data_IF_335415467672
#
_entry.id   IF_335415467672
#
_cell.length_a   1.000
_cell.length_b   1.000
_cell.length_c   1.000
_cell.angle_alpha   90.00
_cell.angle_beta   90.00
_cell.angle_gamma   90.00
#
_symmetry.space_group_name_H-M   'P 1'
#
loop_
_entity.id
_entity.type
_entity.pdbx_description
1 polymer ?
#
# COMPACT_ATOMS: atom_id res chain seq x y z
N UNK A 1 -18.82 41.24 17.09
CA UNK A 1 -17.31 41.16 16.70
C UNK A 1 -16.76 39.98 16.14
N UNK A 2 -16.08 40.63 15.17
CA UNK A 2 -15.97 39.75 13.74
C UNK A 2 -13.94 39.20 14.41
N UNK A 3 -13.74 38.06 13.86
CA UNK A 3 -12.20 37.57 13.98
C UNK A 3 -11.92 37.50 12.84
N UNK A 4 -11.23 37.97 11.96
CA UNK A 4 -10.41 37.64 11.15
C UNK A 4 -9.28 36.38 11.21
N UNK A 5 -9.55 35.64 10.49
CA UNK A 5 -8.49 34.34 10.58
C UNK A 5 -7.48 33.83 9.25
N UNK A 6 -6.60 34.01 9.40
CA UNK A 6 -5.64 33.37 8.77
C UNK A 6 -4.43 32.33 9.30
N UNK A 7 -3.67 31.50 8.86
CA UNK A 7 -2.52 30.77 8.92
C UNK A 7 -1.00 31.12 7.98
N UNK A 8 -0.38 30.92 8.23
CA UNK A 8 1.02 30.62 7.83
C UNK A 8 1.96 29.71 8.36
N UNK A 9 3.21 29.87 7.73
CA UNK A 9 4.16 28.41 8.20
C UNK A 9 4.07 28.13 8.78
N UNK A 10 3.34 28.82 10.55
CA UNK A 10 4.12 28.81 11.99
C UNK A 10 2.72 28.71 12.93
N UNK A 11 1.61 29.18 12.16
CA UNK A 11 0.59 28.41 13.13
C UNK A 11 -0.28 29.67 12.25
N UNK A 12 -1.63 29.49 13.26
CA UNK A 12 -2.62 30.15 13.23
C UNK A 12 -3.40 31.70 13.84
N UNK A 13 -3.51 32.50 12.96
CA UNK A 13 -3.69 33.61 13.50
C UNK A 13 -5.03 34.87 13.51
N UNK A 14 -5.47 35.59 14.48
CA UNK A 14 -6.77 36.25 14.51
C UNK A 14 -6.60 37.70 14.76
N UNK A 15 -7.50 38.26 14.02
CA UNK A 15 -7.18 39.67 13.79
C UNK A 15 -8.53 40.58 14.10
N UNK A 16 -8.50 41.41 14.80
CA UNK A 16 -10.28 42.39 14.53
C UNK A 16 -10.09 42.86 13.33
N UNK A 17 -11.18 43.83 13.65
CA UNK A 17 -11.67 44.85 12.36
C UNK A 17 -10.98 45.57 12.23
N UNK A 18 -10.09 46.40 13.13
CA UNK A 18 -8.88 47.56 12.42
C UNK A 18 -7.99 46.46 12.17
N UNK A 19 -7.93 45.61 12.28
CA UNK A 19 -5.88 44.82 11.79
C UNK A 19 -5.52 44.68 12.77
N UNK A 20 -6.13 44.80 14.03
CA UNK A 20 -4.82 44.70 15.11
C UNK A 20 -4.92 43.18 15.61
N UNK A 21 -3.59 42.07 15.96
CA UNK A 21 -3.63 40.77 16.71
C UNK A 21 -4.73 40.46 17.73
N UNK A 22 -5.16 39.80 17.69
CA UNK A 22 -6.54 39.50 18.84
C UNK A 22 -5.41 38.14 19.72
N UNK A 23 -5.16 37.41 18.91
CA UNK A 23 -4.42 35.86 19.29
C UNK A 23 -3.38 35.56 17.87
N UNK A 24 -2.53 34.76 18.52
CA UNK A 24 -2.04 33.60 17.90
C UNK A 24 -1.06 32.55 18.26
N UNK A 25 -1.39 31.08 17.66
CA UNK A 25 -1.43 29.80 17.88
C UNK A 25 -0.27 28.93 16.95
N UNK A 26 0.81 29.00 17.56
CA UNK A 26 1.66 28.06 16.78
C UNK A 26 1.04 26.46 16.95
N UNK A 27 1.57 25.87 15.53
CA UNK A 27 1.50 24.18 15.32
C UNK A 27 1.90 23.43 16.41
N UNK A 28 1.67 22.73 16.91
CA UNK A 28 2.19 21.49 18.47
C UNK A 28 1.92 20.41 17.14
N UNK A 29 1.92 20.04 16.32
CA UNK A 29 1.83 18.95 15.12
C UNK A 29 3.35 19.72 14.14
N UNK A 30 3.92 18.69 13.67
CA UNK A 30 4.99 19.03 12.35
C UNK A 30 4.15 20.28 11.51
N UNK A 31 4.70 21.73 11.35
CA UNK A 31 3.80 22.87 10.18
C UNK A 31 3.17 22.26 9.10
N UNK A 32 4.12 21.20 8.36
CA UNK A 32 3.83 20.69 7.43
C UNK A 32 2.90 19.64 7.35
N UNK A 33 2.25 18.97 8.38
CA UNK A 33 0.96 17.74 8.43
C UNK A 33 -0.02 19.07 8.91
N UNK A 34 0.05 20.27 9.76
CA UNK A 34 -1.41 21.41 10.27
C UNK A 34 -1.24 22.01 9.29
N UNK A 35 -0.35 22.27 7.91
CA UNK A 35 -0.81 23.06 6.95
C UNK A 35 -1.37 21.93 5.90
N UNK A 36 -0.76 20.58 5.59
CA UNK A 36 -1.91 19.72 4.80
C UNK A 36 -3.08 19.83 5.11
N UNK A 37 -3.74 19.98 6.20
CA UNK A 37 -5.25 19.83 6.98
C UNK A 37 -5.48 20.76 6.72
N UNK A 38 -5.15 22.14 6.80
CA UNK A 38 -6.08 23.52 7.19
C UNK A 38 -6.01 23.58 5.90
N UNK A 39 -5.41 23.87 4.86
CA UNK A 39 -5.41 23.95 3.22
C UNK A 39 -6.26 22.86 2.54
N UNK A 40 -6.38 22.16 3.24
CA UNK A 40 -7.50 20.78 2.47
C UNK A 40 -8.94 21.34 3.13
N UNK A 41 -8.96 21.84 3.95
CA UNK A 41 -10.26 22.64 4.68
C UNK A 41 -10.51 21.60 5.94
N UNK A 42 -9.49 20.63 6.19
CA UNK A 42 -9.65 20.36 7.09
C UNK A 42 -9.72 21.01 9.33
N UNK A 43 -10.35 20.87 9.78
CA UNK A 43 -10.26 21.24 11.36
C UNK A 43 -8.79 20.27 12.18
N UNK A 44 -8.11 21.42 12.60
CA UNK A 44 -6.97 20.95 13.33
C UNK A 44 -7.23 21.31 14.73
N UNK A 45 -6.87 19.88 15.71
CA UNK A 45 -6.78 20.59 17.32
C UNK A 45 -6.25 21.87 17.59
N UNK A 46 -5.64 22.26 16.97
CA UNK A 46 -4.79 23.94 17.26
C UNK A 46 -5.81 24.81 16.94
N UNK A 47 -6.18 24.96 15.66
CA UNK A 47 -7.78 25.78 15.44
C UNK A 47 -8.55 25.31 16.23
N UNK A 48 -9.23 23.86 16.92
CA UNK A 48 -9.95 23.97 17.32
C UNK A 48 -10.09 24.85 18.87
N UNK A 49 -8.93 24.20 18.90
CA UNK A 49 -8.77 24.79 20.92
C UNK A 49 -8.45 26.81 20.79
N UNK A 50 -8.08 26.93 19.05
CA UNK A 50 -7.86 28.78 19.22
C UNK A 50 -9.00 28.98 19.19
N UNK A 51 -10.31 28.72 18.17
CA UNK A 51 -11.63 29.16 18.34
C UNK A 51 -12.29 29.32 19.98
N UNK A 52 -12.04 27.96 20.59
CA UNK A 52 -12.89 28.33 21.74
C UNK A 52 -12.43 29.19 22.45
N UNK A 53 -10.72 29.45 22.36
CA UNK A 53 -10.30 30.97 23.22
C UNK A 53 -10.66 32.06 22.31
N UNK A 54 -10.65 31.93 21.42
CA UNK A 54 -11.54 33.66 20.66
C UNK A 54 -12.78 33.36 21.22
N UNK A 55 -13.76 32.56 21.30
CA UNK A 55 -14.85 32.39 21.96
C UNK A 55 -15.51 33.24 23.64
N UNK A 56 -14.06 32.52 24.02
CA UNK A 56 -14.02 33.26 25.25
C UNK A 56 -13.57 34.37 25.99
N UNK A 57 -12.97 35.33 24.41
CA UNK A 57 -12.76 36.44 24.45
C UNK A 57 -14.33 37.42 23.69
N UNK A 58 -15.27 36.64 24.00
CA UNK A 58 -16.41 37.02 23.17
C UNK A 58 -16.38 37.36 21.82
N UNK A 59 -15.51 36.74 21.02
CA UNK A 59 -15.68 36.66 19.66
C UNK A 59 -17.31 35.86 19.09
N UNK A 60 -18.03 36.53 18.11
CA UNK A 60 -18.76 35.32 17.76
C UNK A 60 -19.07 35.19 16.65
N UNK A 61 -18.47 36.14 15.50
CA UNK A 61 -18.47 35.81 13.68
C UNK A 61 -16.96 35.47 13.70
N UNK A 62 -16.85 33.90 12.79
CA UNK A 62 -15.06 33.91 12.87
C UNK A 62 -14.97 34.00 10.44
N UNK A 63 -14.01 34.73 9.85
CA UNK A 63 -13.86 34.87 8.70
C UNK A 63 -12.78 34.03 8.55
N UNK A 64 -12.97 33.04 7.68
CA UNK A 64 -11.59 32.38 7.24
C UNK A 64 -11.43 32.79 5.69
N UNK A 65 -10.31 32.03 5.41
CA UNK A 65 -9.75 32.03 3.59
C UNK A 65 -10.33 31.10 3.23
N UNK A 66 -10.16 29.85 3.43
CA UNK A 66 -10.68 28.72 2.95
C UNK A 66 -11.70 28.18 2.98
N UNK A 67 -13.14 28.10 1.83
CA UNK A 67 -14.55 27.75 2.00
C UNK A 67 -14.71 26.74 2.38
N UNK A 68 -13.91 25.64 2.40
CA UNK A 68 -14.29 24.59 3.24
C UNK A 68 -13.66 24.15 5.11
N UNK A 69 -13.25 24.94 4.86
CA UNK A 69 -12.28 24.89 6.49
C UNK A 69 -14.01 25.96 7.74
N UNK A 70 -14.13 27.10 6.59
CA UNK A 70 -15.49 27.83 7.00
C UNK A 70 -17.02 26.84 7.49
N UNK A 71 -16.99 26.14 6.41
CA UNK A 71 -18.53 24.98 6.12
C UNK A 71 -18.05 23.95 7.35
N UNK A 72 -16.73 23.58 7.73
CA UNK A 72 -16.70 22.35 8.50
C UNK A 72 -16.36 22.87 10.03
N UNK A 73 -16.24 24.39 10.22
CA UNK A 73 -16.46 25.37 11.34
C UNK A 73 -17.71 25.83 11.96
N UNK A 74 -18.68 25.69 10.84
CA UNK A 74 -19.88 25.84 10.56
C UNK A 74 -20.50 24.77 11.53
N UNK A 75 -20.17 23.77 10.73
CA UNK A 75 -21.04 22.30 11.48
C UNK A 75 -20.40 22.16 12.82
N UNK A 76 -19.50 22.65 13.75
CA UNK A 76 -19.22 22.36 14.71
C UNK A 76 -19.72 23.62 15.77
N UNK A 77 -20.79 24.28 15.24
CA UNK A 77 -21.64 24.87 15.64
C UNK A 77 -21.10 26.56 16.13
N UNK A 78 -20.11 26.74 15.47
CA UNK A 78 -19.48 27.96 15.21
C UNK A 78 -20.23 29.07 13.92
N UNK A 79 -20.35 30.34 13.76
CA UNK A 79 -20.77 30.87 13.15
C UNK A 79 -19.53 31.68 12.64
N UNK A 80 -19.02 31.02 11.50
CA UNK A 80 -18.26 31.24 10.55
C UNK A 80 -18.29 31.74 9.33
N UNK A 81 -17.63 32.44 8.07
CA UNK A 81 -18.23 32.89 6.90
C UNK A 81 -16.73 32.69 6.09
N UNK A 82 -16.46 32.77 4.64
CA UNK A 82 -15.42 32.50 4.22
C UNK A 82 -14.90 33.90 3.54
N UNK A 83 -13.97 34.59 3.40
CA UNK A 83 -13.83 35.26 2.05
C UNK A 83 -11.96 35.20 1.86
N UNK A 84 -11.76 35.48 0.92
CA UNK A 84 -10.24 35.28 0.19
C UNK A 84 -10.16 36.43 -0.87
N UNK A 85 -8.84 37.17 -0.49
CA UNK A 85 -8.22 37.32 1.05
C UNK A 85 -9.09 37.91 1.56
N UNK A 86 -8.97 37.80 2.69
CA UNK A 86 -9.14 38.22 3.94
C UNK A 86 -8.58 39.50 4.57
N UNK A 87 -8.75 40.10 5.27
CA UNK A 87 -7.72 40.85 6.41
C UNK A 87 -6.91 40.48 7.19
N UNK A 88 -6.73 39.28 7.61
CA UNK A 88 -5.95 38.64 8.60
C UNK A 88 -4.76 38.05 7.45
N UNK A 89 -5.22 37.25 6.22
CA UNK A 89 -4.23 36.92 5.47
C UNK A 89 -3.66 38.20 4.75
N UNK A 90 -4.25 39.44 3.89
CA UNK A 90 -3.62 40.53 3.93
C UNK A 90 -2.15 40.83 4.73
N UNK A 91 -2.47 41.36 5.69
CA UNK A 91 -1.65 41.54 6.77
C UNK A 91 -0.55 40.36 7.07
N UNK A 92 -0.58 39.40 7.29
CA UNK A 92 0.54 38.00 7.32
C UNK A 92 0.97 37.89 6.43
N UNK A 93 0.71 38.09 4.76
CA UNK A 93 1.14 38.39 3.71
C UNK A 93 2.23 39.48 3.08
N UNK A 94 1.28 40.56 3.85
CA UNK A 94 2.52 41.91 3.23
C UNK A 94 3.12 42.31 4.19
N UNK A 95 3.14 41.57 5.62
CA UNK A 95 4.31 41.86 6.65
C UNK A 95 4.64 40.37 7.29
N UNK A 96 5.01 39.49 6.49
CA UNK A 96 5.64 38.43 7.49
C UNK A 96 6.48 38.46 8.14
N UNK A 97 7.48 39.34 7.89
CA UNK A 97 8.71 39.78 8.94
C UNK A 97 8.33 40.05 10.37
N UNK A 98 7.15 40.42 10.78
CA UNK A 98 6.21 41.18 12.17
C UNK A 98 6.26 40.15 12.65
N UNK A 99 5.98 38.70 12.27
CA UNK A 99 5.29 37.30 12.76
C UNK A 99 6.25 36.35 12.59
N UNK A 100 7.36 36.04 11.76
CA UNK A 100 8.29 35.42 11.42
C UNK A 100 9.60 35.39 11.82
N UNK A 101 9.81 36.50 11.85
CA UNK A 101 11.15 37.89 12.16
C UNK A 101 12.13 38.15 10.57
N UNK A 102 13.04 37.76 10.60
CA UNK A 102 14.27 38.27 9.90
C UNK A 102 14.38 37.12 8.53
N UNK A 103 14.25 35.76 9.08
CA UNK A 103 14.57 34.55 8.51
C UNK A 103 13.06 34.17 8.00
N UNK A 104 12.05 35.08 7.72
CA UNK A 104 10.85 34.22 7.59
C UNK A 104 10.79 33.64 6.15
N UNK A 105 11.75 33.71 5.59
CA UNK A 105 11.68 33.39 3.76
C UNK A 105 12.09 31.78 4.09
N UNK A 106 13.19 31.55 4.56
CA UNK A 106 13.83 30.61 4.99
C UNK A 106 13.03 29.52 5.75
N UNK A 107 12.13 29.91 6.46
CA UNK A 107 11.13 29.18 7.31
C UNK A 107 10.25 29.03 6.59
N UNK A 108 9.51 29.59 5.47
CA UNK A 108 8.10 29.51 4.40
C UNK A 108 9.28 28.37 3.65
N UNK A 109 10.67 28.46 3.10
CA UNK A 109 11.21 27.57 1.83
C UNK A 109 11.44 26.28 3.03
N UNK A 110 11.73 26.22 3.94
CA UNK A 110 11.77 24.44 4.98
C UNK A 110 10.23 24.36 4.67
N UNK A 111 9.08 24.63 5.16
CA UNK A 111 8.38 23.97 5.54
C UNK A 111 8.10 23.63 4.17
N UNK A 112 7.70 24.71 3.06
CA UNK A 112 6.86 24.40 1.81
C UNK A 112 7.63 23.09 1.11
N UNK A 113 8.86 23.29 1.11
CA UNK A 113 9.58 21.83 0.79
C UNK A 113 9.02 20.20 1.70
N UNK A 114 9.04 21.05 2.92
CA UNK A 114 8.39 19.48 3.57
C UNK A 114 6.98 19.05 2.93
N UNK A 115 6.48 20.05 3.11
CA UNK A 115 5.08 20.08 2.79
C UNK A 115 4.54 19.17 0.97
N UNK A 116 5.66 19.85 0.75
CA UNK A 116 5.45 19.38 -1.00
C UNK A 116 5.98 18.16 -1.24
N UNK A 117 7.17 17.30 -0.12
CA UNK A 117 7.63 16.34 0.13
C UNK A 117 6.59 15.34 0.31
N UNK A 118 5.85 16.03 1.27
CA UNK A 118 4.40 14.91 1.94
C UNK A 118 3.86 14.68 1.24
N UNK A 119 3.39 15.78 0.37
CA UNK A 119 2.02 15.87 -0.68
C UNK A 119 2.64 14.89 -1.85
N UNK A 120 3.96 14.84 -2.55
CA UNK A 120 4.19 14.08 -3.47
C UNK A 120 4.18 12.36 -2.81
N UNK A 121 4.75 12.34 -1.48
CA UNK A 121 4.79 11.32 -0.96
C UNK A 121 3.14 10.40 -0.88
N UNK A 122 2.13 11.26 -0.57
CA UNK A 122 0.93 10.75 -0.83
C UNK A 122 0.49 10.73 -1.74
N UNK A 123 0.38 11.77 -2.87
CA UNK A 123 -0.16 11.50 -4.33
C UNK A 123 0.55 10.70 -4.98
N UNK A 124 1.87 10.61 -4.98
CA UNK A 124 2.93 9.47 -5.92
C UNK A 124 2.20 8.26 -5.89
N UNK A 125 0.75 8.12 -7.15
CA UNK A 125 1.01 7.70 -8.18
C UNK A 125 2.07 5.89 -8.46
N UNK A 126 1.70 5.43 -7.46
CA UNK A 126 2.64 4.26 -6.87
C UNK A 126 1.81 3.17 -7.06
N UNK A 127 0.34 3.47 -6.62
CA UNK A 127 -0.77 2.39 -6.39
C UNK A 127 -0.88 1.58 -7.73
N UNK A 128 -1.11 2.88 -8.60
CA UNK A 128 -1.45 2.13 -10.38
C UNK A 128 -0.36 1.44 -10.80
N UNK A 129 1.33 2.36 -10.63
CA UNK A 129 2.24 1.87 -11.16
C UNK A 129 2.84 0.56 -10.29
N UNK A 130 2.55 -0.06 -9.37
CA UNK A 130 2.72 -1.13 -8.59
C UNK A 130 2.00 -2.35 -8.98
N UNK A 131 0.90 -1.73 -9.21
CA UNK A 131 -0.48 -2.73 -9.80
C UNK A 131 0.58 -3.47 -11.31
N UNK A 132 1.15 -2.46 -12.17
CA UNK A 132 1.71 -2.63 -13.16
C UNK A 132 3.08 -3.64 -13.40
N UNK A 133 3.42 -3.16 -12.06
CA UNK A 133 4.56 -4.09 -11.89
C UNK A 133 4.26 -5.04 -11.43
N UNK A 134 3.23 -5.45 -10.23
CA UNK A 134 2.50 -6.82 -9.89
C UNK A 134 2.10 -7.85 -11.25
N UNK A 135 1.61 -7.68 -12.02
CA UNK A 135 0.73 -7.85 -13.04
C UNK A 135 2.11 -8.56 -13.98
N UNK A 136 3.75 -7.28 -14.37
CA UNK A 136 4.31 -7.77 -14.80
C UNK A 136 4.74 -9.35 -14.38
N UNK A 137 5.20 -8.74 -13.04
CA UNK A 137 6.06 -9.86 -12.25
C UNK A 137 5.11 -11.29 -12.15
N UNK A 138 3.57 -11.48 -11.99
CA UNK A 138 2.89 -12.14 -12.29
C UNK A 138 3.11 -13.15 -13.72
N UNK A 139 3.34 -12.26 -14.37
CA UNK A 139 3.40 -13.04 -15.75
C UNK A 139 5.17 -13.47 -15.79
N UNK A 140 6.06 -13.36 -15.44
CA UNK A 140 7.29 -13.31 -15.20
C UNK A 140 7.67 -14.47 -14.70
N UNK A 141 6.59 -14.99 -13.57
CA UNK A 141 6.22 -15.65 -12.72
C UNK A 141 5.71 -17.18 -13.43
N UNK A 142 5.14 -17.18 -14.04
CA UNK A 142 4.52 -17.83 -14.89
C UNK A 142 4.95 -18.36 -15.99
N UNK A 143 6.17 -17.66 -16.27
CA UNK A 143 7.20 -18.01 -17.44
C UNK A 143 8.31 -19.03 -16.85
N UNK A 144 8.42 -18.36 -15.52
CA UNK A 144 9.47 -19.19 -14.70
C UNK A 144 8.99 -20.51 -14.39
N UNK A 145 7.72 -20.85 -13.65
CA UNK A 145 7.03 -22.17 -13.24
C UNK A 145 7.24 -22.46 -14.50
N UNK A 146 6.66 -22.14 -15.73
CA UNK A 146 6.44 -23.50 -16.67
C UNK A 146 8.36 -23.80 -17.29
N UNK A 147 9.25 -22.86 -17.16
CA UNK A 147 10.41 -23.64 -17.30
C UNK A 147 10.96 -24.42 -16.93
N UNK A 148 10.85 -24.29 -15.20
CA UNK A 148 11.17 -25.15 -14.27
C UNK A 148 10.16 -26.23 -13.92
N UNK A 149 9.33 -26.34 -14.58
CA UNK A 149 8.53 -27.95 -14.19
C UNK A 149 8.55 -28.51 -15.45
N UNK A 150 8.99 -27.81 -16.42
CA UNK A 150 9.63 -28.53 -18.01
C UNK A 150 11.24 -29.20 -17.50
N UNK A 151 12.11 -28.50 -16.89
CA UNK A 151 13.58 -29.01 -16.45
C UNK A 151 12.91 -30.23 -14.98
N UNK A 152 11.80 -30.06 -14.09
CA UNK A 152 11.66 -31.11 -13.57
C UNK A 152 11.24 -32.54 -14.01
N UNK A 153 10.09 -32.37 -15.21
CA UNK A 153 9.98 -33.26 -15.72
C UNK A 153 10.90 -34.12 -16.52
N UNK A 154 11.51 -33.41 -17.15
CA UNK A 154 13.07 -34.20 -18.25
C UNK A 154 13.78 -34.75 -17.33
N UNK A 155 13.97 -34.38 -15.82
CA UNK A 155 14.67 -34.19 -14.65
C UNK A 155 14.43 -36.08 -14.25
N UNK A 156 12.85 -35.35 -13.39
CA UNK A 156 12.18 -37.04 -12.81
C UNK A 156 12.36 -38.25 -13.38
N UNK A 157 11.83 -37.67 -14.96
CA UNK A 157 11.78 -39.18 -16.26
C UNK A 157 12.92 -39.51 -16.27
N UNK A 158 13.91 -39.64 -16.19
CA UNK A 158 15.19 -40.64 -15.61
C UNK A 158 15.05 -41.48 -14.84
N UNK A 159 14.23 -40.91 -13.95
CA UNK A 159 13.59 -41.97 -12.68
C UNK A 159 12.14 -42.65 -13.07
N UNK A 160 11.28 -41.81 -13.43
CA UNK A 160 10.27 -42.65 -13.46
C UNK A 160 9.11 -41.95 -14.89
N UNK A 161 9.61 -42.37 -16.25
CA UNK A 161 9.44 -41.78 -17.68
C UNK A 161 7.48 -41.29 -17.78
N UNK A 162 7.26 -42.66 -17.13
CA UNK A 162 5.67 -43.17 -17.46
C UNK A 162 4.56 -42.24 -16.80
N UNK A 163 5.44 -41.38 -15.61
CA UNK A 163 4.54 -40.34 -14.83
C UNK A 163 3.99 -39.37 -15.78
N UNK A 164 5.19 -39.02 -16.71
CA UNK A 164 4.56 -37.78 -17.40
C UNK A 164 3.39 -37.87 -18.30
N UNK A 165 2.94 -38.69 -18.70
CA UNK A 165 1.41 -38.95 -19.64
C UNK A 165 0.75 -39.30 -18.29
N UNK A 166 1.10 -39.83 -17.22
CA UNK A 166 0.04 -39.89 -16.09
C UNK A 166 -0.42 -38.96 -15.78
N UNK A 167 0.26 -37.96 -15.56
CA UNK A 167 0.34 -36.41 -14.94
C UNK A 167 0.71 -35.27 -15.44
N UNK A 168 -0.35 -34.89 -16.65
CA UNK A 168 -0.12 -33.86 -17.80
C UNK A 168 -0.81 -32.25 -16.96
N UNK A 169 -1.12 -32.48 -15.67
CA UNK A 169 -1.38 -31.04 -15.16
C UNK A 169 0.13 -30.68 -13.97
N UNK A 170 0.99 -29.78 -14.80
CA UNK A 170 1.54 -29.17 -13.97
C UNK A 170 2.52 -29.23 -12.29
N UNK A 171 0.66 -28.53 -12.04
CA UNK A 171 0.99 -28.55 -10.34
C UNK A 171 0.87 -30.06 -9.56
N UNK A 172 -0.44 -30.82 -10.44
CA UNK A 172 -0.18 -32.18 -9.92
C UNK A 172 1.19 -33.18 -10.07
N UNK A 173 1.98 -32.99 -11.02
CA UNK A 173 2.94 -33.48 -11.15
C UNK A 173 4.74 -32.61 -10.35
N UNK A 174 4.27 -31.74 -9.87
CA UNK A 174 5.02 -30.83 -9.06
C UNK A 174 4.74 -31.13 -7.52
N UNK A 175 3.74 -31.87 -6.99
CA UNK A 175 3.14 -31.88 -6.09
C UNK A 175 3.18 -33.37 -5.76
N UNK A 176 3.23 -34.43 -6.90
CA UNK A 176 3.56 -35.83 -6.83
C UNK A 176 4.99 -35.86 -6.26
N UNK A 177 6.10 -35.14 -7.17
CA UNK A 177 7.62 -35.33 -7.12
C UNK A 177 8.04 -35.05 -5.67
N UNK A 178 7.12 -33.81 -4.98
CA UNK A 178 7.90 -32.99 -4.23
C UNK A 178 7.22 -33.79 -2.84
N UNK A 179 6.10 -34.83 -2.88
CA UNK A 179 5.60 -35.58 -1.73
C UNK A 179 5.83 -36.57 -1.62
N UNK A 180 6.12 -37.68 -2.95
CA UNK A 180 6.34 -38.88 -2.61
C UNK A 180 8.05 -39.06 -2.79
N UNK A 181 8.41 -38.47 -3.63
CA UNK A 181 9.75 -38.63 -3.99
C UNK A 181 10.20 -39.51 -4.90
N UNK A 182 11.09 -40.71 -4.18
CA UNK A 182 11.51 -42.01 -4.63
C UNK A 182 10.09 -42.67 -4.93
N UNK A 183 9.85 -43.24 -6.54
CA UNK A 183 8.59 -43.95 -7.35
C UNK A 183 8.20 -44.86 -6.27
N UNK A 184 9.35 -45.91 -5.39
CA UNK A 184 8.76 -46.82 -4.63
C UNK A 184 8.15 -46.86 -3.47
N UNK A 185 7.93 -45.16 -3.02
CA UNK A 185 7.36 -44.63 -1.78
C UNK A 185 5.91 -44.41 -2.46
N UNK A 186 5.29 -44.36 -3.81
CA UNK A 186 3.94 -44.60 -4.23
C UNK A 186 3.28 -45.87 -3.47
N UNK A 187 2.23 -45.21 -2.78
CA UNK A 187 1.00 -46.47 -2.37
C UNK A 187 0.07 -45.58 -2.20
N UNK A 188 -1.46 -46.68 -2.27
CA UNK A 188 -2.65 -45.82 -2.45
C UNK A 188 -2.83 -44.86 -1.32
N UNK A 189 -2.93 -45.07 -0.51
CA UNK A 189 -2.44 -43.95 1.04
C UNK A 189 -2.34 -42.75 0.32
N UNK A 190 -0.92 -42.62 0.03
CA UNK A 190 -0.35 -41.22 -0.18
C UNK A 190 -0.65 -40.78 -1.33
N UNK A 191 -1.15 -41.52 -2.32
CA UNK A 191 -1.76 -41.16 -3.24
C UNK A 191 -3.13 -40.54 -3.28
N UNK A 192 -3.89 -41.09 -2.74
CA UNK A 192 -5.30 -40.95 -2.18
C UNK A 192 -4.99 -39.52 -0.93
N UNK A 193 -4.48 -39.19 -0.27
CA UNK A 193 -4.09 -38.05 0.55
C UNK A 193 -3.51 -36.63 -0.22
N UNK A 194 -3.09 -36.88 -1.42
CA UNK A 194 -2.62 -36.25 -2.14
C UNK A 194 -4.06 -35.69 -3.27
N UNK A 195 -4.57 -35.90 -3.36
CA UNK A 195 -6.26 -36.05 -4.11
C UNK A 195 -6.39 -36.64 -5.64
N UNK A 196 -5.17 -37.28 -5.81
CA UNK A 196 -5.30 -38.39 -7.06
C UNK A 196 -6.85 -38.94 -7.37
N UNK A 197 -7.68 -38.77 -8.17
CA UNK A 197 -8.53 -39.66 -8.14
C UNK A 197 -8.09 -41.34 -8.76
N UNK A 198 -9.10 -42.56 -8.56
CA UNK A 198 -8.71 -43.50 -8.13
C UNK A 198 -7.93 -44.31 -9.53
N UNK A 199 -8.46 -43.93 -10.68
CA UNK A 199 -8.38 -44.26 -12.22
C UNK A 199 -6.67 -43.55 -12.30
N UNK A 200 -6.31 -42.85 -11.73
CA UNK A 200 -4.98 -41.94 -12.00
C UNK A 200 -3.98 -42.72 -11.00
N UNK A 201 -4.58 -43.16 -9.94
CA UNK A 201 -3.75 -43.90 -8.49
C UNK A 201 -3.77 -45.35 -9.40
N UNK A 202 -4.23 -45.64 -10.14
CA UNK A 202 -4.38 -47.12 -10.40
C UNK A 202 -2.90 -47.65 -11.69
N UNK A 203 -3.65 -46.32 -12.48
CA UNK A 203 -2.48 -45.83 -13.78
C UNK A 203 -1.00 -45.60 -13.10
N UNK A 204 -0.72 -45.19 -12.23
CA UNK A 204 0.84 -44.97 -11.47
C UNK A 204 1.34 -45.99 -10.51
N UNK A 205 0.28 -46.95 -10.04
CA UNK A 205 0.62 -48.06 -9.50
C UNK A 205 1.13 -49.13 -10.32
N UNK A 206 0.60 -49.29 -11.55
CA UNK A 206 0.90 -50.07 -12.74
C UNK A 206 2.09 -50.09 -13.15
N UNK A 207 2.12 -48.86 -13.32
CA UNK A 207 3.69 -47.87 -14.01
C UNK A 207 4.65 -47.80 -13.16
N UNK A 208 4.59 -48.15 -12.02
CA UNK A 208 5.92 -47.99 -11.13
C UNK A 208 6.12 -49.56 -11.69
N UNK A 209 5.20 -50.76 -11.34
CA UNK A 209 5.87 -51.76 -11.70
C UNK A 209 6.71 -52.29 -12.57
N UNK A 210 6.23 -51.42 -14.13
CA UNK A 210 6.74 -51.78 -15.29
C UNK A 210 7.58 -50.68 -15.76
N UNK A 211 7.97 -49.76 -14.71
CA UNK A 211 8.55 -48.10 -14.87
C UNK A 211 10.16 -48.73 -15.92
N UNK A 212 10.21 -48.21 -17.27
CA UNK A 212 11.45 -47.91 -17.80
C UNK A 212 12.41 -47.67 -17.00
N UNK A 213 12.36 -46.71 -16.18
CA UNK A 213 13.42 -45.47 -15.15
C UNK A 213 14.52 -46.05 -14.53
N UNK A 214 15.60 -45.10 -14.66
CA UNK A 214 16.57 -45.42 -14.03
C UNK A 214 16.13 -45.42 -12.31
N UNK A 215 17.53 -46.30 -11.63
CA UNK A 215 17.22 -45.95 -9.92
C UNK A 215 17.68 -44.89 -9.62
N UNK A 216 17.64 -44.39 -9.03
CA UNK A 216 18.35 -43.02 -8.58
C UNK A 216 18.02 -43.04 -6.82
N UNK A 217 19.51 -42.67 -6.22
CA UNK A 217 19.51 -43.05 -4.94
C UNK A 217 18.64 -41.80 -4.00
N UNK A 218 18.66 -41.73 -2.57
CA UNK A 218 17.67 -40.95 -1.88
C UNK A 218 18.31 -39.93 -2.08
N UNK A 219 19.99 -39.49 -2.00
CA UNK A 219 20.56 -37.91 -2.62
C UNK A 219 19.80 -37.41 -3.35
N UNK A 220 19.98 -38.21 -5.00
CA UNK A 220 19.76 -37.65 -6.09
C UNK A 220 18.04 -37.69 -6.33
N UNK A 221 17.13 -38.17 -5.30
CA UNK A 221 15.76 -37.59 -5.22
C UNK A 221 15.75 -36.66 -4.03
N UNK A 222 16.39 -36.34 -2.98
CA UNK A 222 16.41 -35.40 -1.78
C UNK A 222 16.65 -34.46 -3.12
N UNK A 223 17.55 -34.15 -4.11
CA UNK A 223 17.87 -32.63 -4.51
C UNK A 223 16.89 -32.55 -5.47
N UNK A 224 15.72 -33.27 -5.99
CA UNK A 224 14.69 -33.16 -6.89
C UNK A 224 13.27 -33.27 -6.14
N UNK A 225 12.75 -33.36 -4.91
CA UNK A 225 12.23 -33.16 -4.33
C UNK A 225 12.37 -31.40 -3.87
N UNK A 226 13.65 -31.33 -3.64
CA UNK A 226 13.79 -29.48 -2.94
C UNK A 226 13.39 -28.88 -4.49
N UNK A 227 14.07 -29.08 -5.58
CA UNK A 227 13.55 -28.54 -6.57
C UNK A 227 12.30 -28.58 -7.20
N UNK A 228 11.35 -29.32 -6.59
CA UNK A 228 10.13 -29.42 -7.02
C UNK A 228 9.34 -28.89 -6.43
N UNK A 229 9.70 -28.47 -4.71
CA UNK A 229 9.40 -27.57 -3.64
C UNK A 229 9.26 -26.33 -3.85
N UNK A 230 11.02 -25.47 -4.32
CA UNK A 230 11.02 -24.31 -5.13
C UNK A 230 9.84 -23.88 -5.80
N UNK A 231 9.52 -24.77 -6.67
CA UNK A 231 8.47 -24.85 -8.13
C UNK A 231 7.06 -24.34 -6.86
N UNK A 232 6.97 -25.52 -5.98
CA UNK A 232 5.69 -25.18 -5.42
C UNK A 232 5.56 -23.85 -4.66
N UNK A 233 7.02 -23.50 -3.88
CA UNK A 233 6.62 -21.83 -3.95
C UNK A 233 6.42 -20.76 -4.55
N UNK A 234 7.02 -21.15 -5.59
CA UNK A 234 6.60 -20.19 -6.97
C UNK A 234 5.33 -19.84 -7.28
N UNK A 235 4.63 -21.22 -7.06
CA UNK A 235 2.99 -21.55 -7.15
C UNK A 235 2.15 -20.24 -6.34
N UNK A 236 2.78 -20.94 -4.89
CA UNK A 236 2.04 -19.47 -3.64
C UNK A 236 2.41 -18.30 -3.96
N UNK A 237 3.47 -17.79 -4.37
CA UNK A 237 4.26 -16.62 -4.51
C UNK A 237 2.93 -15.78 -5.92
N UNK A 238 3.03 -16.75 -6.48
CA UNK A 238 1.84 -16.52 -7.61
C UNK A 238 0.51 -16.00 -7.48
N UNK A 239 0.17 -16.80 -6.45
CA UNK A 239 -1.15 -16.52 -5.57
C UNK A 239 -0.54 -15.49 -4.94
N UNK A 240 -0.17 -15.18 -4.11
CA UNK A 240 -0.08 -14.00 -3.24
C UNK A 240 -0.11 -12.78 -3.81
N UNK A 241 0.49 -12.24 -5.54
CA UNK A 241 1.15 -11.13 -6.23
C UNK A 241 -0.90 -11.76 -7.26
N UNK A 242 -0.94 -12.46 -7.38
CA UNK A 242 -2.98 -12.23 -7.84
C UNK A 242 -3.68 -11.66 -6.55
N UNK A 243 -3.79 -12.17 -5.31
CA UNK A 243 -4.39 -11.79 -4.32
C UNK A 243 -3.92 -10.12 -3.98
N UNK A 244 -3.03 -9.82 -4.43
CA UNK A 244 -2.41 -8.31 -4.05
C UNK A 244 -2.93 -7.58 -5.25
N UNK A 245 -3.11 -7.96 -6.45
CA UNK A 245 -3.73 -7.20 -7.66
C UNK A 245 -4.97 -6.94 -7.41
N UNK A 246 -5.43 -7.98 -6.91
CA UNK A 246 -7.23 -7.69 -6.55
C UNK A 246 -7.59 -7.21 -5.75
N UNK A 247 -6.82 -6.63 -4.37
CA UNK A 247 -6.76 -5.84 -3.20
C UNK A 247 -6.66 -4.41 -3.79
N UNK A 248 -5.50 -4.36 -4.68
CA UNK A 248 -4.96 -2.81 -4.70
C UNK A 248 -5.76 -2.15 -5.83
N UNK A 249 -6.51 -3.24 -7.10
CA UNK A 249 -7.60 -2.75 -8.29
C UNK A 249 -8.75 -2.25 -7.63
N UNK A 250 -9.50 -2.74 -6.59
CA UNK A 250 -10.11 -1.93 -5.43
C UNK A 250 -9.81 -0.36 -5.18
N UNK A 251 -8.94 -0.54 -5.30
CA UNK A 251 -8.49 1.09 -4.68
C UNK A 251 -7.95 1.91 -5.37
N UNK A 252 -7.76 1.22 -6.62
CA UNK A 252 -7.15 2.19 -7.71
C UNK A 252 -8.65 2.62 -8.77
N UNK A 253 -9.28 1.60 -9.36
CA UNK A 253 -10.93 1.39 -9.99
C UNK A 253 -11.57 0.90 -9.20
N UNK A 254 -12.52 0.93 -8.36
CA UNK A 254 -13.65 0.45 -8.32
C UNK A 254 -14.33 0.12 -8.99
#
# INVERSE_FOLDING_TARGET
>A
MKAYISENVQGIYAFDEDGNLIAKREYREKPEVALDKLLSGEITDDLMIFLKELKERGYKEYIFEHPDLSRAVKELGFNADAEFPNLAGEILRERPKEFLGEQWFDRYYSVGLDLTRLRIQEQSGARDKMVIQAIEALDDIDKVINLLVSRLREWYSLHFPELDEILPKHPQYVTFVKNIGHRDNATKENLEKLGFSEGKIEKILRAKEKTMGAWMDERDIRIIQNFAKEIDDLYRLREEIEDYIDRAMDDVAP
#
